data_IF_471368177546
#
_entry.id   IF_471368177546
#
_cell.length_a   1.000
_cell.length_b   1.000
_cell.length_c   1.000
_cell.angle_alpha   90.00
_cell.angle_beta   90.00
_cell.angle_gamma   90.00
#
_symmetry.space_group_name_H-M   'P 1'
#
loop_
_entity.id
_entity.type
_entity.pdbx_description
1 polymer ?
#
# COMPACT_ATOMS: atom_id res chain seq x y z
N UNK A 1 -11.83 27.85 -15.03
CA UNK A 1 -11.84 26.46 -15.56
C UNK A 1 -10.60 26.54 -17.23
N UNK A 2 -10.74 27.60 -17.68
CA UNK A 2 -9.41 27.89 -18.60
C UNK A 2 -8.17 27.51 -18.13
N UNK A 3 -7.53 28.15 -16.29
CA UNK A 3 -6.53 28.33 -16.36
C UNK A 3 -6.28 26.95 -15.83
N UNK A 4 -7.40 25.80 -15.10
CA UNK A 4 -6.66 24.33 -14.93
C UNK A 4 -6.28 23.83 -16.03
N UNK A 5 -6.87 24.19 -17.08
CA UNK A 5 -6.73 23.19 -18.21
C UNK A 5 -4.98 23.56 -18.98
N UNK A 6 -4.81 24.88 -18.94
CA UNK A 6 -3.65 25.66 -19.21
C UNK A 6 -2.26 24.85 -18.88
N UNK A 7 -3.12 25.04 -17.31
CA UNK A 7 -1.49 24.52 -16.35
C UNK A 7 -1.51 23.40 -15.91
N UNK A 8 -2.17 22.38 -16.43
CA UNK A 8 -2.55 21.00 -16.40
C UNK A 8 -1.76 20.18 -17.87
N UNK A 9 -1.78 21.03 -19.31
CA UNK A 9 -1.31 20.80 -20.43
C UNK A 9 0.36 21.07 -20.55
N UNK A 10 0.43 22.28 -19.71
CA UNK A 10 1.76 22.72 -19.28
C UNK A 10 2.72 21.55 -18.51
N UNK A 11 2.01 21.04 -17.59
CA UNK A 11 2.44 20.42 -16.24
C UNK A 11 2.78 18.52 -16.98
N UNK A 12 1.80 18.38 -18.01
CA UNK A 12 1.76 16.69 -18.62
C UNK A 12 2.87 16.86 -20.00
N UNK A 13 3.26 18.08 -20.59
CA UNK A 13 4.11 18.30 -21.80
C UNK A 13 5.64 18.24 -20.87
N UNK A 14 5.81 19.21 -19.89
CA UNK A 14 6.80 18.87 -18.96
C UNK A 14 7.29 17.76 -18.33
N UNK A 15 6.72 17.02 -17.93
CA UNK A 15 6.73 15.52 -17.87
C UNK A 15 7.11 14.52 -18.54
N UNK A 16 5.82 14.71 -19.90
CA UNK A 16 6.64 13.57 -21.07
C UNK A 16 8.12 14.47 -21.11
N UNK A 17 8.27 15.51 -21.63
CA UNK A 17 9.80 15.45 -21.85
C UNK A 17 10.31 15.19 -20.60
N UNK A 18 10.52 15.26 -19.49
CA UNK A 18 10.99 14.69 -18.58
C UNK A 18 11.96 13.57 -18.77
N UNK A 19 10.48 12.43 -18.97
CA UNK A 19 10.74 11.18 -19.18
C UNK A 19 11.92 10.79 -20.85
N UNK A 20 11.66 11.61 -21.33
CA UNK A 20 12.24 11.19 -22.55
C UNK A 20 13.89 11.88 -21.95
N UNK A 21 14.14 12.49 -21.34
CA UNK A 21 15.68 13.35 -21.18
C UNK A 21 16.15 11.65 -19.89
N UNK A 22 15.09 11.31 -19.17
CA UNK A 22 15.59 10.31 -17.98
C UNK A 22 16.02 9.03 -18.53
N UNK A 23 15.40 9.05 -20.17
CA UNK A 23 16.12 7.80 -21.04
C UNK A 23 14.94 6.35 -20.43
N UNK A 24 13.62 6.43 -20.09
CA UNK A 24 12.74 5.81 -20.08
C UNK A 24 12.12 5.31 -21.37
N UNK A 25 11.57 4.07 -21.63
CA UNK A 25 11.16 3.54 -23.32
C UNK A 25 10.13 4.49 -23.53
N UNK A 26 10.30 4.06 -25.02
CA UNK A 26 9.23 4.75 -26.00
C UNK A 26 8.01 4.29 -25.46
N UNK A 27 7.50 2.45 -25.31
CA UNK A 27 6.50 2.38 -25.18
C UNK A 27 6.03 2.82 -24.22
N UNK A 28 6.88 2.97 -22.74
CA UNK A 28 6.19 3.65 -21.61
C UNK A 28 6.06 4.90 -21.69
N UNK A 29 6.49 5.98 -22.69
CA UNK A 29 6.18 7.50 -22.38
C UNK A 29 4.56 7.20 -23.40
N UNK A 30 4.92 6.65 -24.62
CA UNK A 30 3.60 7.07 -25.03
C UNK A 30 2.32 6.28 -24.50
N UNK A 31 2.38 5.78 -23.64
CA UNK A 31 1.32 4.85 -22.52
C UNK A 31 1.31 6.23 -21.78
N UNK A 32 1.83 6.64 -20.81
CA UNK A 32 1.99 7.58 -19.86
C UNK A 32 0.83 8.67 -20.52
N UNK A 33 1.39 9.39 -21.48
CA UNK A 33 1.30 10.56 -22.24
C UNK A 33 -0.60 10.09 -22.48
N UNK A 34 -0.59 8.87 -23.11
CA UNK A 34 -2.25 8.87 -23.47
C UNK A 34 -3.02 8.56 -22.59
N UNK A 35 -2.87 8.08 -21.05
CA UNK A 35 -3.04 8.00 -19.83
C UNK A 35 -3.57 9.73 -19.14
N UNK A 36 -2.24 9.66 -19.07
CA UNK A 36 -2.34 11.61 -18.87
C UNK A 36 -3.50 12.51 -19.37
N UNK A 37 -3.76 12.11 -20.91
CA UNK A 37 -4.31 12.99 -21.84
C UNK A 37 -6.32 12.28 -21.70
N UNK A 38 -6.54 11.23 -21.01
CA UNK A 38 -7.44 10.38 -20.46
C UNK A 38 -7.55 11.56 -18.84
N UNK A 39 -6.92 11.31 -18.26
CA UNK A 39 -7.00 11.90 -16.85
C UNK A 39 -7.34 14.03 -16.95
N UNK A 40 -6.25 14.38 -18.19
CA UNK A 40 -7.07 15.67 -17.88
C UNK A 40 -8.16 16.30 -18.85
N UNK A 41 -8.69 15.31 -19.66
CA UNK A 41 -10.37 15.59 -20.47
C UNK A 41 -10.89 14.93 -18.88
N UNK A 42 -11.03 14.06 -18.15
CA UNK A 42 -11.52 13.71 -16.68
C UNK A 42 -11.47 15.15 -15.90
N UNK A 43 -10.31 15.99 -15.22
CA UNK A 43 -10.80 16.91 -14.80
C UNK A 43 -11.27 17.70 -15.28
N UNK A 44 -11.27 17.99 -16.66
CA UNK A 44 -12.18 19.10 -17.41
C UNK A 44 -13.49 19.02 -17.53
N UNK A 45 -14.15 17.56 -17.49
CA UNK A 45 -15.52 17.42 -17.68
C UNK A 45 -16.03 17.70 -16.39
N UNK A 46 -15.08 17.27 -15.05
CA UNK A 46 -15.57 17.36 -13.45
C UNK A 46 -15.40 18.71 -12.92
N UNK A 47 -14.31 19.66 -13.52
CA UNK A 47 -14.36 21.04 -12.92
C UNK A 47 -13.83 21.37 -11.99
N UNK A 48 -12.94 20.10 -11.49
CA UNK A 48 -12.14 20.03 -10.65
C UNK A 48 -11.44 21.02 -10.36
N UNK A 49 -11.35 21.62 -9.12
CA UNK A 49 -9.48 22.50 -8.80
C UNK A 49 -8.63 22.64 -9.30
N UNK A 50 -7.82 23.65 -9.14
CA UNK A 50 -5.79 23.15 -9.31
C UNK A 50 -5.69 22.38 -8.13
N UNK A 51 -6.33 22.94 -6.72
CA UNK A 51 -5.67 22.58 -5.28
C UNK A 51 -6.51 20.31 -5.45
N UNK A 52 -7.60 20.40 -6.04
CA UNK A 52 -8.31 18.95 -5.79
C UNK A 52 -7.71 17.77 -6.97
N UNK A 53 -7.37 18.43 -8.43
CA UNK A 53 -6.75 17.60 -9.36
C UNK A 53 -6.09 16.67 -8.81
N UNK A 54 -4.51 16.82 -7.77
CA UNK A 54 -4.03 15.77 -7.26
C UNK A 54 -4.32 15.47 -5.95
N UNK A 55 -5.51 14.84 -5.73
CA UNK A 55 -5.62 14.57 -4.35
C UNK A 55 -5.96 12.99 -4.73
N UNK A 56 -6.32 11.85 -3.38
CA UNK A 56 -6.86 10.53 -3.61
C UNK A 56 -7.98 10.33 -3.64
N UNK A 57 -8.88 11.22 -4.10
CA UNK A 57 -10.38 11.50 -4.10
C UNK A 57 -10.63 11.62 -5.60
N UNK A 58 -9.78 12.39 -6.68
CA UNK A 58 -9.60 12.85 -7.83
C UNK A 58 -8.97 11.58 -8.30
N UNK A 59 -8.20 10.99 -7.91
CA UNK A 59 -7.61 10.03 -8.65
C UNK A 59 -8.08 8.43 -8.37
N UNK A 60 -8.78 8.16 -7.25
CA UNK A 60 -9.73 6.78 -7.25
C UNK A 60 -11.20 7.28 -8.00
N UNK A 61 -12.11 8.68 -7.90
CA UNK A 61 -12.95 8.68 -8.95
C UNK A 61 -12.26 8.57 -10.67
N UNK A 62 -10.90 8.83 -10.70
CA UNK A 62 -10.77 8.97 -12.51
C UNK A 62 -10.51 6.83 -12.79
N UNK A 63 -9.70 6.42 -11.59
CA UNK A 63 -9.99 5.41 -11.57
C UNK A 63 -11.56 4.50 -11.57
N UNK A 64 -12.02 4.77 -11.14
CA UNK A 64 -13.62 4.09 -11.13
C UNK A 64 -14.36 4.50 -12.68
N UNK A 65 -13.96 5.53 -13.30
CA UNK A 65 -14.08 5.89 -15.04
C UNK A 65 -13.78 4.63 -16.05
N UNK A 66 -11.97 4.79 -15.50
CA UNK A 66 -11.06 4.12 -16.33
C UNK A 66 -10.29 3.19 -15.06
N UNK A 67 -10.95 1.92 -15.28
CA UNK A 67 -10.12 0.35 -14.48
C UNK A 67 -9.01 0.25 -15.24
N UNK A 68 -8.12 0.74 -15.74
CA UNK A 68 -6.90 0.13 -16.25
C UNK A 68 -5.66 -0.03 -15.06
N UNK A 69 -5.36 -0.67 -15.29
CA UNK A 69 -3.90 -1.70 -14.44
C UNK A 69 -2.85 -0.34 -14.18
N UNK A 70 -2.83 0.46 -15.24
CA UNK A 70 -1.88 1.71 -15.22
C UNK A 70 -2.49 2.96 -15.28
N UNK A 71 -3.51 3.56 -15.05
CA UNK A 71 -3.83 4.69 -15.13
C UNK A 71 -3.36 5.68 -14.01
N UNK A 72 -3.61 5.00 -12.78
CA UNK A 72 -2.98 5.71 -11.20
C UNK A 72 -1.46 5.73 -11.11
N UNK A 73 -1.08 4.99 -12.18
CA UNK A 73 0.93 4.79 -12.16
C UNK A 73 1.26 6.24 -12.84
N UNK A 74 0.61 6.59 -14.04
CA UNK A 74 0.82 7.62 -14.81
C UNK A 74 0.70 8.96 -14.02
N UNK A 75 -1.10 8.64 -13.86
CA UNK A 75 -1.10 10.34 -12.78
C UNK A 75 0.23 10.35 -11.61
N UNK A 76 0.25 9.63 -10.97
CA UNK A 76 1.22 9.54 -9.73
C UNK A 76 2.66 9.48 -9.87
N UNK A 77 3.21 9.46 -11.71
CA UNK A 77 4.08 9.66 -12.17
C UNK A 77 4.61 10.81 -11.78
N UNK A 78 3.06 11.94 -12.77
CA UNK A 78 3.23 12.97 -13.04
C UNK A 78 3.35 14.00 -11.35
N UNK A 79 2.07 13.52 -10.59
CA UNK A 79 2.30 13.83 -9.17
C UNK A 79 3.24 14.22 -8.23
N UNK A 80 4.49 13.19 -8.68
CA UNK A 80 5.58 12.94 -7.81
C UNK A 80 6.56 14.00 -8.52
N UNK A 81 6.36 14.43 -9.93
CA UNK A 81 7.62 15.11 -10.78
C UNK A 81 7.02 16.39 -10.27
N UNK A 82 5.80 16.81 -10.44
CA UNK A 82 5.63 18.50 -9.62
C UNK A 82 5.69 18.84 -8.07
N UNK A 83 5.89 17.74 -7.56
CA UNK A 83 6.39 17.57 -6.05
C UNK A 83 7.68 17.65 -6.10
N UNK A 84 8.28 17.12 -7.04
CA UNK A 84 10.04 17.73 -7.01
C UNK A 84 9.99 18.86 -7.29
N UNK A 85 9.29 19.88 -8.56
CA UNK A 85 9.61 20.73 -8.72
C UNK A 85 8.79 21.92 -8.24
N UNK A 86 8.14 21.05 -6.98
CA UNK A 86 7.59 22.36 -6.07
C UNK A 86 6.70 23.05 -6.45
N UNK A 87 5.78 22.14 -7.43
CA UNK A 87 4.71 23.48 -8.41
C UNK A 87 3.45 22.69 -7.74
N UNK A 88 3.23 21.75 -6.88
CA UNK A 88 2.22 21.16 -5.65
C UNK A 88 3.03 21.13 -4.28
N UNK A 89 1.84 21.17 -3.53
CA UNK A 89 2.28 21.58 -1.85
C UNK A 89 3.28 19.88 -1.31
N UNK A 90 2.66 18.85 -1.93
CA UNK A 90 2.35 16.83 -1.70
C UNK A 90 2.04 16.50 -3.04
N UNK A 91 2.88 15.55 -3.02
CA UNK A 91 2.29 14.42 -3.96
C UNK A 91 1.10 13.33 -3.31
N UNK A 92 0.15 12.52 -4.40
CA UNK A 92 -1.44 11.87 -4.04
C UNK A 92 -0.76 10.92 -2.91
N UNK A 93 -1.43 11.46 -1.82
CA UNK A 93 -0.56 10.72 -0.87
C UNK A 93 -2.04 10.31 -0.41
N UNK A 94 -2.29 8.58 -0.55
CA UNK A 94 -3.61 8.06 -0.10
C UNK A 94 -3.82 8.21 1.26
N UNK A 95 -5.20 8.90 1.61
CA UNK A 95 -5.65 9.00 3.37
C UNK A 95 -5.63 7.95 3.97
N UNK A 96 -5.10 7.85 5.39
CA UNK A 96 -4.45 7.29 6.04
C UNK A 96 -5.90 6.72 6.82
N UNK A 97 -6.49 5.77 6.53
CA UNK A 97 -7.76 4.87 7.36
C UNK A 97 -7.28 4.74 8.53
N UNK A 98 -8.04 5.41 9.48
CA UNK A 98 -7.54 5.19 10.71
C UNK A 98 -8.12 4.40 11.26
N UNK A 99 -7.69 2.98 11.95
CA UNK A 99 -8.04 1.78 12.61
C UNK A 99 -8.72 1.83 13.82
N UNK A 100 -9.52 1.23 14.55
CA UNK A 100 -10.10 1.24 15.73
C UNK A 100 -8.58 1.37 16.71
N UNK A 101 -9.29 2.02 17.76
CA UNK A 101 -7.90 3.18 18.86
C UNK A 101 -6.89 1.59 19.04
N UNK A 102 -7.06 0.58 19.35
CA UNK A 102 -6.09 -0.76 20.20
C UNK A 102 -5.45 -1.06 18.28
N UNK A 103 -5.35 -0.80 17.44
CA UNK A 103 -4.59 -1.14 16.35
C UNK A 103 -3.47 -0.18 16.23
N UNK A 104 -4.48 0.95 16.27
CA UNK A 104 -3.44 2.69 15.78
C UNK A 104 -2.58 2.65 17.27
N UNK A 105 -2.94 2.70 18.41
CA UNK A 105 -2.15 2.51 19.63
C UNK A 105 -0.87 0.98 19.61
N UNK A 106 -1.30 0.01 18.96
CA UNK A 106 -0.24 -1.15 18.43
C UNK A 106 0.62 -0.07 17.71
N UNK A 107 0.15 0.58 16.70
CA UNK A 107 0.96 1.05 15.26
C UNK A 107 2.52 1.96 16.08
N UNK A 108 1.98 2.84 17.24
CA UNK A 108 2.60 3.90 17.88
C UNK A 108 3.49 2.77 18.48
N UNK A 109 3.05 2.15 19.33
CA UNK A 109 3.88 0.97 19.85
C UNK A 109 5.08 0.11 19.75
N UNK A 110 4.90 -0.14 18.51
CA UNK A 110 5.83 -0.68 16.89
C UNK A 110 6.47 0.35 16.71
N UNK A 111 6.46 1.54 16.68
CA UNK A 111 7.04 2.37 16.07
C UNK A 111 8.36 2.61 17.11
N UNK A 112 7.84 3.17 18.24
CA UNK A 112 8.66 3.39 19.57
C UNK A 112 9.33 2.23 19.71
N UNK A 113 9.12 1.04 20.03
CA UNK A 113 10.46 0.40 20.37
C UNK A 113 10.75 -0.77 19.91
N UNK A 114 10.60 -0.47 18.24
CA UNK A 114 11.26 -1.81 17.46
C UNK A 114 12.08 -1.00 16.66
N UNK A 115 12.78 0.43 16.50
CA UNK A 115 13.31 0.76 15.27
C UNK A 115 12.95 0.49 13.96
N UNK A 116 11.63 0.38 13.48
CA UNK A 116 11.53 -0.35 12.19
C UNK A 116 11.53 0.88 10.89
N UNK A 117 11.22 0.14 9.89
CA UNK A 117 11.88 0.56 8.58
C UNK A 117 9.87 0.94 8.43
N UNK A 118 9.81 2.55 7.73
CA UNK A 118 8.60 2.89 7.73
C UNK A 118 8.24 1.88 6.23
N UNK A 119 8.76 1.12 5.32
CA UNK A 119 8.18 0.28 4.80
C UNK A 119 7.27 -0.59 5.75
N UNK A 120 7.54 -1.30 6.92
CA UNK A 120 7.35 -2.49 7.76
C UNK A 120 5.66 -2.15 8.39
N UNK A 121 5.83 -0.44 8.45
CA UNK A 121 4.66 0.19 9.76
C UNK A 121 3.55 0.19 8.34
N UNK A 122 3.71 0.41 7.19
CA UNK A 122 2.88 0.55 6.17
C UNK A 122 2.15 -1.05 6.17
N UNK A 123 3.52 -1.84 5.87
CA UNK A 123 2.82 -3.44 5.43
C UNK A 123 1.63 -3.73 7.06
N UNK A 124 2.92 -3.92 7.66
CA UNK A 124 1.92 -4.42 9.40
C UNK A 124 0.19 -3.52 9.37
N UNK A 125 0.83 -2.12 8.75
CA UNK A 125 -1.35 -1.62 8.64
C UNK A 125 -1.93 -2.49 7.72
N UNK A 126 -1.54 -2.42 6.79
CA UNK A 126 -2.29 -3.32 5.87
C UNK A 126 -2.35 -4.24 6.38
N UNK A 127 -2.31 -5.68 7.09
CA UNK A 127 -2.33 -6.30 7.35
C UNK A 127 -3.55 -6.74 8.76
N UNK A 128 -3.00 -5.75 9.47
CA UNK A 128 -4.11 -4.94 10.69
C UNK A 128 -5.41 -4.88 10.23
N UNK A 129 -5.66 -3.92 8.99
CA UNK A 129 -7.03 -3.14 8.35
C UNK A 129 -7.52 -5.05 7.50
N UNK A 130 -7.30 -5.39 6.89
CA UNK A 130 -7.38 -6.69 6.42
C UNK A 130 -8.33 -7.65 7.76
N UNK A 131 -7.41 -7.47 9.03
CA UNK A 131 -7.90 -8.83 10.32
C UNK A 131 -8.94 -7.81 10.66
N UNK A 132 -9.20 -6.63 10.47
CA UNK A 132 -10.10 -5.60 11.17
C UNK A 132 -10.83 -6.21 10.83
N UNK A 133 -11.15 -6.06 9.14
CA UNK A 133 -12.56 -5.95 8.29
C UNK A 133 -13.02 -7.93 8.47
N UNK A 134 -11.82 -8.49 8.57
CA UNK A 134 -12.13 -9.88 8.70
C UNK A 134 -13.08 -10.11 9.86
N UNK A 135 -12.42 -9.56 10.60
CA UNK A 135 -13.44 -9.89 12.10
C UNK A 135 -14.90 -8.83 12.21
N UNK A 136 -14.50 -7.12 11.51
CA UNK A 136 -16.09 -6.70 11.92
C UNK A 136 -16.87 -7.34 10.70
N UNK A 137 -16.94 -8.39 9.64
CA UNK A 137 -17.64 -9.03 8.74
C UNK A 137 -18.04 -10.36 9.71
N UNK A 138 -17.63 -10.43 10.55
CA UNK A 138 -17.96 -11.72 11.23
C UNK A 138 -18.77 -11.86 12.83
N UNK A 139 -18.62 -10.27 13.37
CA UNK A 139 -19.19 -9.56 14.29
C UNK A 139 -18.34 -10.14 15.42
N UNK A 140 -16.65 -10.47 15.25
CA UNK A 140 -16.02 -10.83 16.28
C UNK A 140 -15.03 -9.61 17.00
N UNK A 141 -15.62 -9.74 18.54
CA UNK A 141 -14.83 -9.31 19.20
C UNK A 141 -13.42 -9.53 19.12
N UNK A 142 -12.45 -8.34 19.77
CA UNK A 142 -10.89 -9.01 19.81
C UNK A 142 -10.56 -9.64 21.58
N UNK A 143 -11.82 -9.52 22.12
CA UNK A 143 -11.57 -10.13 23.48
C UNK A 143 -12.46 -11.61 23.41
N UNK A 144 -12.92 -11.82 22.03
CA UNK A 144 -13.59 -13.51 21.52
C UNK A 144 -12.34 -13.82 20.33
N UNK A 145 -11.24 -13.39 20.10
CA UNK A 145 -10.20 -14.25 19.23
C UNK A 145 -9.81 -15.54 19.81
N UNK A 146 -10.02 -16.56 18.85
CA UNK A 146 -9.51 -17.64 18.85
C UNK A 146 -8.43 -18.19 17.59
N UNK A 147 -7.87 -18.68 17.86
CA UNK A 147 -6.53 -19.41 16.64
C UNK A 147 -7.59 -19.79 15.17
N UNK A 148 -8.81 -20.16 15.76
CA UNK A 148 -8.90 -20.77 14.32
C UNK A 148 -9.48 -19.75 13.60
N UNK A 149 -9.97 -18.42 14.02
CA UNK A 149 -10.03 -17.04 13.45
C UNK A 149 -9.01 -16.65 12.65
N UNK A 150 -8.17 -16.80 13.45
CA UNK A 150 -6.48 -16.47 12.44
C UNK A 150 -6.03 -17.58 11.65
N UNK A 151 -6.21 -18.45 12.08
CA UNK A 151 -5.91 -19.59 11.22
C UNK A 151 -6.78 -19.56 9.84
N UNK A 152 -7.87 -19.02 9.55
CA UNK A 152 -8.89 -18.60 8.67
C UNK A 152 -8.65 -17.54 7.87
N UNK A 153 -8.31 -16.46 8.61
CA UNK A 153 -7.73 -15.12 7.75
C UNK A 153 -6.42 -15.42 7.12
N UNK A 154 -5.89 -15.78 7.73
CA UNK A 154 -4.25 -16.20 7.23
C UNK A 154 -4.44 -17.05 6.08
N UNK A 155 -5.10 -18.03 5.72
CA UNK A 155 -5.28 -18.84 4.57
C UNK A 155 -6.33 -18.36 3.59
N UNK A 156 -7.07 -17.25 3.79
CA UNK A 156 -7.52 -16.50 3.09
C UNK A 156 -7.11 -15.27 2.43
N UNK A 157 -6.13 -14.20 3.40
CA UNK A 157 -4.98 -13.42 3.26
C UNK A 157 -4.14 -13.57 2.57
N UNK A 158 -3.81 -15.06 2.79
CA UNK A 158 -2.31 -15.50 2.13
C UNK A 158 -2.64 -15.98 0.56
N UNK A 159 -3.62 -16.12 0.54
CA UNK A 159 -4.18 -17.04 -0.95
C UNK A 159 -3.56 -16.41 -2.19
N UNK A 160 -2.71 -17.46 -2.94
CA UNK A 160 -2.00 -17.23 -4.10
C UNK A 160 -0.61 -16.23 -3.31
N UNK A 161 0.25 -15.98 -2.29
CA UNK A 161 0.62 -15.26 -1.61
C UNK A 161 2.65 -16.09 -2.22
N UNK A 162 3.50 -15.62 -2.27
CA UNK A 162 4.55 -16.46 -2.14
C UNK A 162 5.20 -16.40 -0.85
N UNK A 163 5.44 -17.80 -0.14
CA UNK A 163 5.90 -18.16 1.26
C UNK A 163 6.74 -17.05 2.03
N UNK A 164 7.80 -16.34 1.65
CA UNK A 164 8.26 -15.16 1.76
C UNK A 164 7.50 -13.79 2.36
N UNK A 165 6.40 -13.73 1.63
CA UNK A 165 4.83 -12.74 2.26
C UNK A 165 4.30 -13.48 3.03
N UNK A 166 4.07 -14.59 2.95
CA UNK A 166 3.45 -15.49 3.94
C UNK A 166 3.70 -15.53 5.36
N UNK A 167 5.25 -15.70 5.60
CA UNK A 167 5.75 -15.41 6.83
C UNK A 167 5.78 -14.02 7.67
N UNK A 168 6.09 -13.11 6.33
CA UNK A 168 6.35 -11.81 7.18
C UNK A 168 5.19 -11.52 7.59
N UNK A 169 3.79 -11.89 6.81
CA UNK A 169 2.61 -11.24 7.25
C UNK A 169 1.74 -12.26 8.68
N UNK A 170 2.46 -13.32 8.78
CA UNK A 170 2.52 -14.48 10.30
C UNK A 170 3.09 -13.46 11.28
N UNK A 171 4.37 -12.40 10.79
CA UNK A 171 5.32 -12.17 11.80
C UNK A 171 4.55 -10.95 12.26
N UNK A 172 3.70 -10.15 11.77
CA UNK A 172 3.62 -8.92 11.84
C UNK A 172 1.89 -9.00 12.78
N UNK A 173 1.46 -10.14 12.41
CA UNK A 173 0.01 -10.68 13.59
C UNK A 173 0.59 -11.10 15.13
N UNK A 174 1.78 -12.23 14.99
CA UNK A 174 1.86 -12.42 15.80
C UNK A 174 3.12 -11.25 16.61
N UNK A 175 3.75 -10.30 16.49
CA UNK A 175 3.14 -9.17 17.15
C UNK A 175 2.46 -8.60 17.51
N UNK A 176 0.90 -8.22 17.21
CA UNK A 176 -0.04 -7.97 16.88
C UNK A 176 -0.58 -8.58 18.59
N UNK A 177 -0.73 -10.16 18.00
CA UNK A 177 -1.54 -10.66 19.21
C UNK A 177 -0.66 -10.60 20.44
N UNK A 178 0.62 -10.57 20.66
CA UNK A 178 1.64 -10.51 21.76
C UNK A 178 1.25 -9.21 22.45
N UNK A 179 1.26 -7.87 21.77
CA UNK A 179 1.10 -6.91 21.98
C UNK A 179 -0.57 -7.16 22.59
N UNK A 180 -1.69 -7.50 22.17
CA UNK A 180 -3.28 -7.62 22.75
C UNK A 180 -3.16 -8.38 23.81
N UNK A 181 -1.95 -9.41 24.08
CA UNK A 181 -2.07 -10.18 25.90
C UNK A 181 -1.09 -9.32 26.45
N UNK A 182 -0.24 -9.54 26.41
CA UNK A 182 1.00 -8.56 27.81
C UNK A 182 1.14 -7.46 27.79
N UNK A 183 0.48 -5.96 26.77
CA UNK A 183 0.03 -5.00 26.93
C UNK A 183 -0.88 -4.31 27.22
N UNK A 184 -2.18 -5.29 26.65
CA UNK A 184 -3.88 -4.66 27.10
C UNK A 184 -4.45 -5.92 27.88
N UNK A 185 -3.82 -6.88 28.06
CA UNK A 185 -4.75 -7.68 28.80
C UNK A 185 -6.01 -8.55 28.10
N UNK A 186 -5.87 -8.09 26.90
CA UNK A 186 -7.40 -7.98 26.23
C UNK A 186 -7.59 -9.55 26.06
N UNK A 187 -6.62 -10.22 25.09
CA UNK A 187 -6.38 -11.92 24.95
C UNK A 187 -6.90 -12.87 26.55
N UNK A 188 -7.51 -14.02 26.48
CA UNK A 188 -7.36 -14.79 27.35
C UNK A 188 -6.16 -15.85 27.28
N UNK A 189 -5.66 -15.74 26.34
CA UNK A 189 -4.62 -16.67 25.86
C UNK A 189 -3.88 -16.13 25.08
N UNK A 190 -2.22 -16.85 25.09
CA UNK A 190 -1.08 -15.96 24.00
C UNK A 190 -1.37 -16.75 22.83
N UNK A 191 -2.51 -16.14 22.15
CA UNK A 191 -2.71 -16.96 20.76
C UNK A 191 -1.39 -16.65 19.48
N UNK A 192 -0.43 -15.58 20.40
CA UNK A 192 0.98 -15.04 19.47
C UNK A 192 2.07 -16.73 19.54
N UNK A 193 2.09 -17.67 20.65
CA UNK A 193 2.79 -18.48 20.42
C UNK A 193 1.90 -19.83 19.65
N UNK A 194 0.66 -20.06 19.60
CA UNK A 194 0.10 -20.64 18.40
C UNK A 194 0.23 -20.27 17.25
N UNK A 195 0.33 -19.09 16.69
CA UNK A 195 0.48 -18.84 15.47
C UNK A 195 1.93 -19.29 14.77
N UNK A 196 2.07 -20.13 14.49
CA UNK A 196 3.32 -21.38 14.01
C UNK A 196 3.16 -21.82 12.78
N UNK A 197 4.40 -21.52 12.02
CA UNK A 197 4.55 -21.35 10.36
C UNK A 197 4.97 -22.53 10.39
N UNK A 198 4.31 -23.00 9.14
CA UNK A 198 4.89 -24.78 9.10
C UNK A 198 6.50 -24.23 8.51
N UNK A 199 7.21 -25.46 9.19
CA UNK A 199 8.37 -26.00 9.31
C UNK A 199 8.92 -26.11 7.83
N UNK A 200 9.12 -25.31 7.35
CA UNK A 200 9.88 -25.66 5.88
C UNK A 200 11.28 -26.43 5.58
N UNK A 201 11.15 -27.50 5.51
CA UNK A 201 12.18 -28.69 5.39
C UNK A 201 12.75 -28.36 3.90
N UNK A 202 12.27 -27.75 3.09
CA UNK A 202 12.64 -27.32 2.05
C UNK A 202 13.44 -26.36 1.66
N UNK A 203 15.20 -26.59 1.89
CA UNK A 203 15.95 -25.63 1.50
C UNK A 203 16.71 -26.93 0.31
N UNK A 204 15.94 -26.91 -1.04
CA UNK A 204 16.44 -27.01 -2.39
C UNK A 204 16.75 -25.99 -3.03
N UNK A 205 17.68 -24.80 -2.48
CA UNK A 205 18.63 -24.05 -3.16
C UNK A 205 19.89 -24.06 -2.17
N UNK A 206 20.92 -25.07 -2.69
CA UNK A 206 21.94 -25.08 -2.17
C UNK A 206 22.62 -23.15 -2.16
N UNK A 207 23.34 -22.31 -1.17
CA UNK A 207 23.64 -21.61 -1.51
C UNK A 207 24.66 -21.17 -2.25
N UNK A 208 24.36 -20.28 -3.45
CA UNK A 208 25.45 -19.92 -5.07
C UNK A 208 26.64 -19.44 -4.24
N UNK A 209 27.59 -20.72 -3.60
CA UNK A 209 29.10 -20.30 -3.55
C UNK A 209 29.39 -20.40 -4.98
N UNK A 210 30.07 -19.63 -5.73
CA UNK A 210 31.31 -19.65 -6.51
C UNK A 210 30.85 -20.40 -7.79
N UNK A 211 30.56 -19.59 -8.78
CA UNK A 211 30.90 -20.11 -10.33
C UNK A 211 32.10 -19.60 -10.70
N UNK A 212 32.68 -21.31 -10.88
CA UNK A 212 33.96 -21.06 -11.60
C UNK A 212 34.53 -20.02 -12.24
N UNK A 213 35.18 -18.80 -12.05
CA UNK A 213 35.69 -18.21 -13.38
C UNK A 213 36.23 -19.49 -14.41
N UNK A 214 35.43 -19.46 -15.86
CA UNK A 214 36.50 -19.60 -17.05
C UNK A 214 37.14 -18.43 -17.56
#
# INVERSE_FOLDING_TARGET
MREVDLWLESAVGGYVSWMRQAGYAPSTIYTAERLLRHFKAFIRERGVSRQDVFTHDSLKAFESVWPRLYAACAVRGLARHLFRRKQIPAPIIRPRILLPDVYEAYLRFFEETRQVLPLSLTTTRRVLSALHDYLSQRDIALSGLRIEHIDEFLSRFNAGLGWATCRKNRSYLRGFLRYLYHNRGMLPRDLAKLVVGAVNFAHANPPTFLRARE
#
